data_IF_059555430879
#
_entry.id   IF_059555430879
#
_cell.length_a   1.000
_cell.length_b   1.000
_cell.length_c   1.000
_cell.angle_alpha   90.00
_cell.angle_beta   90.00
_cell.angle_gamma   90.00
#
_symmetry.space_group_name_H-M   'P 1'
#
loop_
_entity.id
_entity.type
_entity.pdbx_description
1 polymer ?
#
# COMPACT_ATOMS: atom_id res chain seq x y z
N UNK A 1 -12.77 8.88 -14.81
CA UNK A 1 -11.25 8.03 -14.01
C UNK A 1 -10.21 8.37 -14.95
N UNK A 2 -8.83 9.04 -14.73
CA UNK A 2 -7.84 9.07 -15.93
C UNK A 2 -6.65 7.98 -15.06
N UNK A 3 -6.00 7.50 -15.99
CA UNK A 3 -4.69 6.47 -15.27
C UNK A 3 -3.60 7.53 -15.16
N UNK A 4 -2.92 7.18 -14.46
CA UNK A 4 -1.80 8.03 -13.67
C UNK A 4 -0.89 7.46 -14.47
N UNK A 5 0.08 7.50 -14.87
CA UNK A 5 1.62 7.35 -16.17
C UNK A 5 2.47 7.71 -15.06
N UNK A 6 3.32 6.14 -15.41
CA UNK A 6 4.91 6.26 -14.88
C UNK A 6 5.83 7.46 -15.30
N UNK A 7 5.44 7.93 -16.52
CA UNK A 7 6.02 9.21 -16.84
C UNK A 7 5.60 10.50 -15.92
N UNK A 8 4.64 10.74 -15.77
CA UNK A 8 3.62 11.43 -14.78
C UNK A 8 4.28 11.23 -13.50
N UNK A 9 4.38 10.33 -13.21
CA UNK A 9 5.01 10.12 -11.76
C UNK A 9 6.75 10.80 -11.13
N UNK A 10 7.31 9.85 -12.66
CA UNK A 10 8.77 9.99 -13.21
C UNK A 10 8.73 12.11 -12.98
N UNK A 11 8.25 12.28 -13.89
CA UNK A 11 8.12 13.96 -13.64
C UNK A 11 7.51 15.01 -12.85
N UNK A 12 6.58 14.42 -11.71
CA UNK A 12 6.16 14.80 -10.31
C UNK A 12 7.43 14.59 -9.88
N UNK A 13 8.00 13.27 -9.60
CA UNK A 13 9.50 12.83 -8.39
C UNK A 13 10.55 14.04 -9.18
N UNK A 14 10.67 14.43 -9.94
CA UNK A 14 11.46 15.91 -10.41
C UNK A 14 11.40 16.97 -10.03
N UNK A 15 9.88 17.23 -10.08
CA UNK A 15 9.39 18.71 -9.56
C UNK A 15 9.36 18.81 -8.02
N UNK A 16 8.77 17.68 -7.59
CA UNK A 16 8.23 17.51 -6.23
C UNK A 16 9.17 16.22 -5.69
N UNK A 17 9.97 16.23 -4.88
CA UNK A 17 10.50 14.99 -4.16
C UNK A 17 9.50 14.29 -3.35
N UNK A 18 8.19 15.06 -2.98
CA UNK A 18 7.19 14.41 -1.95
C UNK A 18 5.80 15.13 -2.11
N UNK A 19 5.12 14.47 -0.88
CA UNK A 19 3.81 15.44 -1.32
C UNK A 19 3.03 15.74 0.38
N UNK A 20 1.97 16.40 0.42
CA UNK A 20 1.15 16.58 1.16
C UNK A 20 0.01 15.97 1.42
N UNK A 21 0.08 15.02 2.59
CA UNK A 21 -1.61 14.52 2.92
C UNK A 21 -2.01 15.15 3.99
N UNK A 22 -2.99 16.49 3.93
CA UNK A 22 -3.27 17.00 4.92
C UNK A 22 -1.97 18.09 5.79
N UNK A 23 -1.36 17.58 6.54
CA UNK A 23 -0.79 18.22 7.22
C UNK A 23 0.95 17.05 7.42
N UNK A 24 0.50 16.16 6.99
CA UNK A 24 1.60 15.27 7.13
C UNK A 24 2.42 15.63 5.75
N UNK A 25 3.62 15.74 5.82
CA UNK A 25 4.51 15.57 4.23
C UNK A 25 5.35 14.38 4.79
N UNK A 26 5.09 13.71 3.48
CA UNK A 26 5.50 12.45 2.57
C UNK A 26 7.00 12.46 1.96
N UNK A 27 7.94 11.75 2.18
CA UNK A 27 9.24 12.01 1.20
C UNK A 27 9.16 10.81 0.61
N UNK A 28 9.08 11.41 -1.08
CA UNK A 28 8.78 10.78 -2.78
C UNK A 28 10.33 9.63 -2.54
N UNK A 29 11.30 10.46 -2.41
CA UNK A 29 12.95 10.56 -2.40
C UNK A 29 13.70 9.62 -1.25
N UNK A 30 14.50 8.97 -1.61
CA UNK A 30 14.95 8.21 -0.56
C UNK A 30 14.67 6.53 -0.94
N UNK A 31 15.68 5.79 -1.26
CA UNK A 31 15.78 4.48 -0.71
C UNK A 31 15.54 3.79 0.79
N UNK A 32 14.66 3.68 0.70
CA UNK A 32 14.34 2.81 2.16
C UNK A 32 14.94 2.06 2.07
N UNK A 33 15.91 1.80 3.24
CA UNK A 33 16.51 -0.12 3.66
C UNK A 33 15.24 -0.69 4.09
N UNK A 34 15.04 -1.76 3.06
CA UNK A 34 13.76 -2.99 3.50
C UNK A 34 14.50 -3.73 4.39
N UNK A 35 14.31 -3.90 5.68
CA UNK A 35 14.83 -5.15 6.37
C UNK A 35 14.45 -6.70 6.03
N UNK A 36 12.94 -6.15 5.91
CA UNK A 36 12.09 -7.97 5.71
C UNK A 36 10.83 -7.16 4.53
N UNK A 37 10.64 -8.29 3.50
CA UNK A 37 9.64 -8.23 2.29
C UNK A 37 8.51 -8.82 2.75
N UNK A 38 8.42 -9.81 3.85
CA UNK A 38 7.64 -10.71 4.29
C UNK A 38 7.52 -10.90 5.85
N UNK A 39 6.41 -10.86 6.36
CA UNK A 39 5.91 -10.59 8.03
C UNK A 39 6.44 -12.22 8.20
N UNK A 40 7.39 -12.15 9.07
CA UNK A 40 7.50 -12.91 9.62
C UNK A 40 6.61 -14.48 10.59
N UNK A 41 6.14 -14.18 11.04
CA UNK A 41 5.25 -14.84 11.96
C UNK A 41 3.36 -14.51 11.86
N UNK A 42 2.91 -13.97 10.38
CA UNK A 42 1.39 -14.07 10.01
C UNK A 42 0.86 -15.04 9.42
N UNK A 43 0.06 -15.34 10.48
CA UNK A 43 -0.82 -16.38 10.41
C UNK A 43 -2.46 -15.64 9.84
N UNK A 44 -2.81 -16.85 9.14
CA UNK A 44 -4.43 -16.48 8.41
C UNK A 44 -5.56 -15.95 9.25
N UNK A 45 -6.39 -14.96 9.45
CA UNK A 45 -7.26 -14.20 10.58
C UNK A 45 -8.69 -15.42 10.50
N UNK A 46 -9.04 -16.32 10.87
CA UNK A 46 -9.84 -17.17 10.11
C UNK A 46 -11.47 -16.82 10.84
N UNK A 47 -11.54 -16.11 12.17
CA UNK A 47 -12.61 -16.10 12.41
C UNK A 47 -13.50 -14.29 12.38
N UNK A 48 -14.21 -13.78 12.83
CA UNK A 48 -14.73 -12.29 12.22
C UNK A 48 -14.04 -11.63 13.07
N UNK A 49 -13.68 -11.52 14.31
CA UNK A 49 -13.04 -10.65 14.78
C UNK A 49 -11.30 -10.28 15.39
N UNK A 50 -10.82 -9.75 14.49
CA UNK A 50 -8.93 -9.86 14.38
C UNK A 50 -8.01 -8.78 15.29
N UNK A 51 -7.43 -9.01 15.48
CA UNK A 51 -6.53 -8.08 16.71
C UNK A 51 -4.93 -8.17 15.88
N UNK A 52 -4.38 -7.10 15.92
CA UNK A 52 -3.10 -6.92 15.45
C UNK A 52 -2.92 -5.15 16.09
N UNK A 53 -2.08 -5.74 17.34
CA UNK A 53 -1.79 -5.14 18.60
C UNK A 53 -0.69 -3.97 18.03
N UNK A 54 0.29 -4.48 16.78
CA UNK A 54 1.24 -4.13 16.65
C UNK A 54 0.59 -3.56 14.40
N UNK A 55 1.02 -2.90 14.76
CA UNK A 55 1.03 -2.44 12.95
C UNK A 55 2.36 -3.37 12.60
N UNK A 56 1.84 -3.78 11.24
CA UNK A 56 3.06 -4.73 10.25
C UNK A 56 3.78 -3.24 9.73
N UNK A 57 5.28 -3.45 9.68
CA UNK A 57 6.37 -2.61 9.18
C UNK A 57 7.40 -2.87 8.08
N UNK A 58 6.71 -4.19 7.23
CA UNK A 58 7.72 -5.56 6.51
C UNK A 58 7.60 -4.18 5.16
N UNK A 59 8.16 -4.51 4.26
CA UNK A 59 8.49 -3.71 3.03
C UNK A 59 8.08 -2.65 2.92
N UNK A 60 8.00 -1.61 2.74
CA UNK A 60 7.51 -0.41 2.38
C UNK A 60 6.27 0.27 3.57
N UNK A 61 5.60 -0.23 4.02
CA UNK A 61 4.77 0.17 4.88
C UNK A 61 5.19 1.05 5.65
N UNK A 62 4.25 2.15 5.91
CA UNK A 62 4.34 3.25 6.97
C UNK A 62 2.72 3.64 7.61
N UNK A 63 2.78 4.01 8.91
CA UNK A 63 1.48 4.40 9.59
C UNK A 63 1.64 5.74 9.48
N UNK A 64 2.38 6.79 8.50
CA UNK A 64 2.56 8.15 7.81
C UNK A 64 1.39 8.54 6.95
N UNK A 65 0.36 8.21 6.64
CA UNK A 65 -0.81 8.20 6.14
C UNK A 65 -2.29 8.22 6.69
N UNK A 66 -3.27 9.31 6.94
CA UNK A 66 -4.18 9.06 7.75
C UNK A 66 -5.25 8.09 6.89
N UNK A 67 -5.70 7.57 7.75
CA UNK A 67 -6.55 5.99 7.67
C UNK A 67 -6.21 5.19 7.04
N UNK A 68 -4.88 5.02 7.41
CA UNK A 68 -4.02 3.83 6.11
C UNK A 68 -4.67 2.46 7.49
N UNK A 69 -4.71 1.20 6.79
CA UNK A 69 -5.07 0.22 7.15
C UNK A 69 -3.62 -0.88 7.83
N UNK A 70 -3.45 -1.51 8.98
CA UNK A 70 -2.59 -2.08 9.43
C UNK A 70 -2.11 -3.17 8.04
N UNK A 71 -1.42 -3.52 7.43
CA UNK A 71 -0.82 -4.59 6.35
C UNK A 71 -1.29 -6.15 6.37
N UNK A 72 -1.54 -6.30 7.71
CA UNK A 72 -2.09 -7.77 8.29
C UNK A 72 -3.67 -7.83 7.51
N UNK A 73 -4.32 -6.40 7.51
CA UNK A 73 -5.83 -6.62 6.79
C UNK A 73 -6.27 -7.06 5.90
N UNK A 74 -5.49 -5.93 4.66
CA UNK A 74 -5.73 -6.94 2.95
C UNK A 74 -5.11 -7.62 2.68
N UNK A 75 -3.49 -8.03 3.99
CA UNK A 75 -2.93 -9.91 3.28
C UNK A 75 -4.00 -10.74 3.88
N UNK A 76 -4.81 -10.20 4.76
CA UNK A 76 -5.54 -11.46 5.19
C UNK A 76 -6.44 -12.07 4.29
N UNK A 77 -7.47 -10.37 3.93
CA UNK A 77 -8.40 -10.57 2.58
C UNK A 77 -7.91 -11.76 1.25
N UNK A 78 -6.66 -10.70 1.11
CA UNK A 78 -6.01 -11.17 -0.45
C UNK A 78 -5.60 -12.63 -0.35
N UNK A 79 -4.79 -12.97 0.64
CA UNK A 79 -5.30 -14.51 0.51
C UNK A 79 -5.95 -15.41 0.76
N UNK A 80 -7.19 -15.14 1.37
CA UNK A 80 -8.40 -15.80 1.51
C UNK A 80 -8.87 -15.81 -0.37
N UNK A 81 -9.34 -14.77 -0.66
CA UNK A 81 -10.05 -14.33 -1.85
C UNK A 81 -9.69 -14.69 -2.78
N UNK A 82 -8.28 -14.77 -3.53
CA UNK A 82 -7.72 -14.36 -4.38
C UNK A 82 -6.60 -15.41 -4.53
N UNK A 83 -6.26 -15.85 -5.45
CA UNK A 83 -5.20 -16.45 -6.05
C UNK A 83 -3.97 -15.92 -6.41
N UNK A 84 -2.51 -16.76 -6.74
CA UNK A 84 -1.43 -15.58 -7.83
C UNK A 84 -2.07 -15.53 -8.78
N UNK A 85 -1.60 -14.46 -9.10
CA UNK A 85 -2.04 -13.37 -10.56
C UNK A 85 -3.56 -12.99 -11.05
N UNK A 86 -4.30 -13.32 -10.09
CA UNK A 86 -5.57 -12.74 -9.97
C UNK A 86 -5.80 -11.42 -9.64
N UNK A 87 -6.55 -10.24 -9.74
CA UNK A 87 -6.44 -8.99 -10.23
C UNK A 87 -7.16 -8.71 -9.06
N UNK A 88 -6.70 -7.48 -7.75
CA UNK A 88 -7.46 -6.77 -6.82
C UNK A 88 -7.81 -5.13 -7.04
N UNK A 89 -8.97 -4.69 -7.05
CA UNK A 89 -9.00 -3.27 -6.94
C UNK A 89 -9.04 -3.11 -6.19
N UNK A 90 -8.57 -1.91 -5.83
CA UNK A 90 -8.98 -0.99 -4.49
C UNK A 90 -9.37 0.17 -5.26
N UNK A 91 -10.74 1.30 -4.67
CA UNK A 91 -11.01 1.92 -5.08
C UNK A 91 -11.22 3.55 -4.55
N UNK A 92 -10.35 3.34 -2.81
CA UNK A 92 -9.74 3.97 -2.58
C UNK A 92 -8.96 3.96 -1.80
N UNK A 93 -7.55 3.86 -2.64
CA UNK A 93 -5.76 3.31 -2.35
C UNK A 93 -5.44 3.85 -1.45
N UNK A 94 -5.73 5.50 -0.98
CA UNK A 94 -4.72 5.80 0.24
C UNK A 94 -3.30 5.60 -0.45
N UNK A 95 -2.35 5.50 0.86
CA UNK A 95 -1.28 4.76 0.91
C UNK A 95 -0.69 3.69 -0.49
N UNK A 96 -1.60 3.25 -0.30
CA UNK A 96 -1.42 1.97 -1.22
C UNK A 96 -1.29 0.43 -0.73
N UNK A 97 -1.53 0.50 0.74
CA UNK A 97 -1.28 -1.09 1.45
C UNK A 97 -1.24 -2.21 0.81
N UNK A 98 -3.25 -2.03 -0.13
CA UNK A 98 -3.12 -3.16 -0.97
C UNK A 98 -2.57 -3.20 -1.98
N UNK A 99 -1.95 -2.38 -2.54
CA UNK A 99 -1.35 -2.99 -3.74
C UNK A 99 -0.13 -3.56 -3.09
N UNK A 100 0.80 -2.87 -2.41
CA UNK A 100 2.34 -3.52 -1.91
C UNK A 100 1.98 -4.67 -1.51
N UNK A 101 0.87 -5.20 -0.79
CA UNK A 101 0.63 -6.11 -0.38
C UNK A 101 0.36 -7.25 -1.93
N UNK A 102 -0.29 -6.85 -2.67
CA UNK A 102 -0.34 -7.90 -3.77
C UNK A 102 0.65 -7.72 -4.65
N UNK A 103 1.14 -6.77 -4.55
CA UNK A 103 2.57 -7.24 -4.91
C UNK A 103 3.91 -8.06 -4.75
N UNK A 104 3.72 -8.40 -2.91
CA UNK A 104 4.57 -9.33 -2.27
C UNK A 104 3.81 -10.43 -2.30
N UNK A 105 2.65 -10.43 -2.32
CA UNK A 105 1.77 -11.61 -2.65
C UNK A 105 1.50 -12.30 -4.12
N UNK A 106 1.87 -11.67 -5.60
CA UNK A 106 2.01 -12.48 -6.29
C UNK A 106 0.21 -11.56 -7.05
N UNK A 107 -0.22 -11.07 -6.99
CA UNK A 107 -1.34 -10.47 -7.06
C UNK A 107 -1.31 -9.12 -8.22
N UNK A 108 -2.26 -9.39 -9.23
CA UNK A 108 -2.13 -7.78 -9.86
C UNK A 108 -3.34 -6.98 -9.39
N UNK A 109 -2.99 -5.87 -9.25
CA UNK A 109 -3.34 -4.95 -8.17
C UNK A 109 -3.70 -3.39 -9.19
N UNK A 110 -5.24 -3.32 -8.95
CA UNK A 110 -5.15 -1.99 -9.49
C UNK A 110 -6.09 -0.91 -8.22
N UNK A 111 -5.10 0.24 -8.09
CA UNK A 111 -5.51 1.49 -7.16
C UNK A 111 -6.33 3.03 -7.75
N UNK A 112 -7.71 3.29 -7.35
CA UNK A 112 -7.72 4.52 -7.98
C UNK A 112 -7.96 5.22 -6.56
N UNK A 113 -7.87 6.56 -6.53
CA UNK A 113 -7.97 7.60 -5.29
C UNK A 113 -8.42 8.60 -6.38
N UNK A 114 -9.50 9.49 -5.21
CA UNK A 114 -9.42 11.04 -5.69
C UNK A 114 -8.71 11.92 -5.67
N UNK A 115 -7.63 11.73 -4.08
CA UNK A 115 -6.37 12.18 -4.18
C UNK A 115 -5.92 12.33 -4.82
N UNK A 116 -5.04 12.84 -5.71
CA UNK A 116 -4.00 12.72 -6.51
C UNK A 116 -2.98 12.86 -6.37
N UNK A 117 -2.35 13.23 -4.79
CA UNK A 117 -0.82 13.38 -4.22
C UNK A 117 -0.92 11.72 -3.99
N UNK A 118 -2.17 10.97 -3.27
CA UNK A 118 -2.45 9.62 -2.36
C UNK A 118 -1.84 8.49 -4.22
N UNK A 119 -1.94 9.12 -5.26
CA UNK A 119 -1.51 8.44 -6.67
C UNK A 119 0.14 8.57 -6.91
N UNK A 120 0.73 9.76 -6.48
CA UNK A 120 2.03 9.83 -6.33
C UNK A 120 2.94 9.60 -5.19
#
# INVERSE_FOLDING_TARGET
MREVRWQEYEEFLRQQGKVIIENIQISLTGRKQIATLQPVDFELEQTTVWSFPNRGTWATHQGNYRGNWAPQIPRNLILRYTQPSEWVLDPMVGSGTTLVECKLLGRNGIGVDINYEALM
#
